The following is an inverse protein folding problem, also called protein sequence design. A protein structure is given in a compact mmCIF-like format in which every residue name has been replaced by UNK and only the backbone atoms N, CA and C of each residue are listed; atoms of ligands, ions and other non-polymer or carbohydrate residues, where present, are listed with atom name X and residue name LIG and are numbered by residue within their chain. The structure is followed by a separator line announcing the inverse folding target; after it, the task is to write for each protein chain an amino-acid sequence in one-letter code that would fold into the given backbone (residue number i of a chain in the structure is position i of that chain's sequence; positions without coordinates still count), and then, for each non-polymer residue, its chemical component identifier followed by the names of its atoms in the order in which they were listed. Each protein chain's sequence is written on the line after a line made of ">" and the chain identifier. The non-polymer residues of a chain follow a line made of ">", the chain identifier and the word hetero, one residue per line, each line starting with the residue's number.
data_IF_865142895416
#
_entry.id   IF_865142895416
#
_cell.length_a   1.000
_cell.length_b   1.000
_cell.length_c   1.000
_cell.angle_alpha   90.00
_cell.angle_beta   90.00
_cell.angle_gamma   90.00
#
_symmetry.space_group_name_H-M   'P 1'
#
loop_
_entity.id
_entity.type
_entity.pdbx_description
1 polymer ?
#
# COMPACT_ATOMS: atom_id res chain seq x y z
N UNK A 1 4.77 21.60 -26.38
CA UNK A 1 4.67 22.36 -25.08
C UNK A 1 4.63 21.01 -24.39
N UNK A 2 4.90 20.21 -23.51
CA UNK A 2 5.14 19.19 -22.87
C UNK A 2 6.71 19.69 -21.40
N UNK A 3 6.57 19.89 -20.28
CA UNK A 3 7.62 20.72 -19.84
C UNK A 3 7.12 20.97 -18.43
N UNK A 4 6.60 19.80 -18.01
CA UNK A 4 5.97 19.78 -16.35
C UNK A 4 5.92 18.54 -15.55
N UNK A 5 7.02 17.40 -15.95
CA UNK A 5 6.60 16.26 -15.21
C UNK A 5 8.04 16.30 -14.79
N UNK A 6 9.56 16.89 -14.88
CA UNK A 6 11.05 15.96 -14.63
C UNK A 6 10.58 17.32 -12.58
N UNK A 7 9.75 17.92 -12.19
CA UNK A 7 10.28 18.39 -10.67
C UNK A 7 9.60 17.51 -9.76
N UNK A 8 8.79 16.17 -10.39
CA UNK A 8 8.48 15.38 -9.02
C UNK A 8 9.15 14.06 -9.05
N UNK A 9 10.01 13.87 -9.92
CA UNK A 9 11.10 12.87 -9.86
C UNK A 9 12.38 12.90 -9.38
N UNK A 10 12.68 14.61 -8.96
CA UNK A 10 13.83 14.87 -8.16
C UNK A 10 13.28 14.98 -6.66
N UNK A 11 12.16 14.80 -6.09
CA UNK A 11 11.92 14.62 -4.60
C UNK A 11 11.61 12.86 -4.33
N UNK A 12 12.10 12.19 -5.20
CA UNK A 12 12.32 10.59 -4.84
C UNK A 12 13.36 10.25 -4.03
N UNK A 13 14.53 10.62 -4.58
CA UNK A 13 15.79 10.05 -3.99
C UNK A 13 16.10 10.41 -2.30
N UNK A 14 15.63 11.30 -2.02
CA UNK A 14 15.57 11.61 -0.20
C UNK A 14 15.03 10.69 0.29
N UNK A 15 13.65 10.66 -0.23
CA UNK A 15 12.69 9.34 0.84
C UNK A 15 13.19 8.20 0.89
N UNK A 16 14.16 7.93 -0.53
CA UNK A 16 14.50 6.41 -0.66
C UNK A 16 15.44 6.36 0.31
N UNK A 17 16.47 7.26 0.21
CA UNK A 17 17.88 7.48 1.09
C UNK A 17 17.70 7.10 2.47
N UNK A 18 16.36 7.99 2.93
CA UNK A 18 15.77 7.60 4.38
C UNK A 18 15.44 6.46 4.53
N UNK A 19 14.89 5.79 3.36
CA UNK A 19 14.39 4.17 3.90
C UNK A 19 16.13 3.40 3.64
N UNK A 20 16.72 4.03 2.71
CA UNK A 20 17.64 2.69 2.78
C UNK A 20 18.41 3.25 4.23
N UNK A 21 18.50 4.33 4.51
CA UNK A 21 19.58 4.31 5.83
C UNK A 21 18.92 4.12 6.91
N UNK A 22 17.79 3.92 7.02
CA UNK A 22 16.60 3.28 8.12
C UNK A 22 17.09 1.62 7.86
N UNK A 23 16.89 0.60 6.78
CA UNK A 23 16.68 -0.12 6.40
C UNK A 23 18.11 -0.70 6.77
N UNK A 24 19.29 -0.47 6.23
CA UNK A 24 20.47 -0.81 5.79
C UNK A 24 21.56 -0.71 7.56
N UNK A 25 20.65 0.16 8.60
CA UNK A 25 21.22 0.27 10.24
C UNK A 25 20.85 -1.21 10.31
N UNK A 26 19.72 -2.14 10.41
CA UNK A 26 18.92 -3.01 10.37
C UNK A 26 19.76 -4.34 9.65
N UNK A 27 19.67 -4.59 8.30
CA UNK A 27 20.12 -4.99 7.94
C UNK A 27 21.58 -5.72 7.97
N UNK A 28 22.59 -4.54 7.94
CA UNK A 28 24.04 -4.64 8.38
C UNK A 28 24.49 -5.32 9.55
N UNK A 29 23.26 -5.37 10.31
CA UNK A 29 24.03 -6.22 11.57
C UNK A 29 23.59 -8.03 11.44
N UNK A 30 22.42 -8.03 10.88
CA UNK A 30 21.67 -9.41 10.58
C UNK A 30 22.60 -9.97 9.33
N UNK A 31 22.98 -9.40 8.53
CA UNK A 31 24.23 -9.75 7.52
C UNK A 31 24.98 -10.13 8.11
N UNK A 32 25.75 -9.31 9.16
CA UNK A 32 26.98 -9.73 9.68
C UNK A 32 26.38 -10.76 10.79
N UNK A 33 25.57 -11.34 11.31
CA UNK A 33 25.26 -12.17 12.22
C UNK A 33 25.56 -13.69 11.31
N UNK A 34 24.58 -13.48 10.16
CA UNK A 34 25.01 -14.47 9.17
C UNK A 34 25.73 -14.51 8.62
N UNK A 35 26.77 -13.73 8.26
CA UNK A 35 27.85 -14.35 8.49
C UNK A 35 28.81 -14.78 8.73
N UNK A 36 28.86 -13.99 10.09
CA UNK A 36 29.71 -14.88 11.64
C UNK A 36 28.72 -16.57 11.87
N UNK A 37 27.81 -16.64 11.31
CA UNK A 37 27.03 -17.96 11.98
C UNK A 37 27.95 -18.59 10.80
N UNK A 38 27.77 -18.45 9.03
CA UNK A 38 28.17 -19.33 8.28
C UNK A 38 29.78 -20.02 8.19
N UNK A 39 30.97 -18.32 8.89
CA UNK A 39 31.96 -18.59 8.92
C UNK A 39 32.40 -19.33 9.74
N UNK A 40 31.71 -19.75 11.35
CA UNK A 40 31.42 -20.60 12.24
C UNK A 40 31.40 -22.19 11.79
N UNK A 41 29.83 -21.82 11.06
CA UNK A 41 29.52 -23.30 9.88
C UNK A 41 31.08 -24.16 9.42
N UNK A 42 31.27 -22.98 8.68
CA UNK A 42 32.37 -23.65 7.82
C UNK A 42 33.57 -24.43 8.68
N UNK A 43 34.00 -23.61 9.37
CA UNK A 43 35.33 -24.14 10.31
C UNK A 43 34.49 -25.27 11.21
N UNK A 44 33.82 -25.50 12.24
CA UNK A 44 32.87 -26.22 12.82
C UNK A 44 32.52 -27.44 12.08
N UNK A 45 32.15 -26.78 10.80
CA UNK A 45 31.82 -28.37 9.71
C UNK A 45 33.22 -28.79 9.47
N UNK A 46 33.80 -28.91 8.91
CA UNK A 46 35.12 -28.80 9.04
C UNK A 46 35.57 -30.02 9.93
N UNK A 47 36.08 -29.22 11.12
CA UNK A 47 35.95 -30.15 12.56
C UNK A 47 35.54 -31.17 12.22
N UNK A 48 34.02 -31.20 12.80
CA UNK A 48 33.45 -32.52 13.18
C UNK A 48 33.34 -33.39 11.84
N UNK A 49 33.39 -33.05 10.89
CA UNK A 49 33.12 -34.68 9.75
C UNK A 49 34.78 -35.21 10.18
N UNK A 50 36.08 -34.36 10.79
CA UNK A 50 36.85 -35.15 11.21
C UNK A 50 36.75 -36.14 12.47
N UNK A 51 36.14 -35.62 13.17
CA UNK A 51 36.14 -36.99 14.81
C UNK A 51 34.55 -37.08 14.53
N UNK A 52 34.16 -38.02 14.29
CA UNK A 52 32.68 -39.00 14.12
C UNK A 52 32.43 -39.65 15.50
N UNK A 53 33.16 -38.57 16.45
CA UNK A 53 32.19 -39.08 17.73
C UNK A 53 30.98 -37.74 18.00
N UNK A 54 29.53 -38.42 18.43
CA UNK A 54 28.72 -37.81 19.47
C UNK A 54 28.50 -36.08 19.48
N UNK A 55 29.43 -35.37 18.72
CA UNK A 55 28.92 -34.16 19.00
C UNK A 55 28.41 -33.18 17.53
N UNK A 56 27.39 -34.28 17.11
CA UNK A 56 26.64 -33.97 15.61
C UNK A 56 25.46 -33.71 16.25
N UNK A 57 24.78 -34.12 17.01
CA UNK A 57 23.68 -33.74 17.72
C UNK A 57 23.58 -32.48 18.75
N UNK A 58 24.81 -32.00 19.20
CA UNK A 58 24.69 -30.96 20.06
C UNK A 58 24.77 -29.86 18.76
N UNK A 59 25.56 -29.94 17.88
CA UNK A 59 25.70 -28.69 16.76
C UNK A 59 24.03 -28.69 15.72
N UNK A 60 23.64 -29.97 15.81
CA UNK A 60 21.95 -29.82 15.22
C UNK A 60 21.40 -28.91 15.86
N UNK A 61 21.19 -29.50 17.13
CA UNK A 61 20.24 -28.28 17.99
C UNK A 61 20.59 -27.04 17.92
N UNK A 62 22.01 -26.47 18.02
CA UNK A 62 22.30 -25.55 18.23
C UNK A 62 21.82 -24.38 16.43
N UNK A 63 22.00 -25.41 15.41
CA UNK A 63 21.71 -24.74 13.90
C UNK A 63 20.40 -24.83 14.10
N UNK A 64 19.59 -25.53 15.22
CA UNK A 64 18.17 -25.82 14.90
C UNK A 64 17.99 -24.25 15.66
N UNK A 65 18.12 -23.92 16.80
CA UNK A 65 18.18 -22.81 17.37
C UNK A 65 18.40 -21.33 17.40
N UNK A 66 19.43 -21.31 16.41
CA UNK A 66 19.57 -20.27 15.17
C UNK A 66 18.81 -19.91 14.41
N UNK A 67 18.42 -21.06 13.82
CA UNK A 67 17.16 -20.59 12.64
C UNK A 67 16.04 -20.19 13.69
N UNK A 68 15.50 -21.00 14.22
CA UNK A 68 14.08 -20.47 15.30
C UNK A 68 14.28 -19.19 15.71
N UNK A 69 15.74 -18.81 15.91
CA UNK A 69 15.87 -17.10 17.00
C UNK A 69 15.94 -16.18 15.42
N UNK A 70 16.58 -16.51 14.43
CA UNK A 70 15.93 -15.67 13.24
C UNK A 70 14.92 -15.34 12.92
N UNK A 71 14.06 -16.22 12.90
CA UNK A 71 12.43 -16.66 12.43
C UNK A 71 11.38 -15.57 13.70
N UNK A 72 11.76 -15.79 14.72
CA UNK A 72 11.36 -15.09 15.47
C UNK A 72 11.75 -13.55 15.91
N UNK A 73 12.86 -13.07 15.21
CA UNK A 73 13.63 -12.08 15.09
C UNK A 73 12.91 -11.37 13.98
N UNK A 74 12.63 -11.98 13.10
CA UNK A 74 12.17 -11.54 12.12
C UNK A 74 10.82 -11.33 11.62
N UNK A 75 9.83 -12.20 12.63
CA UNK A 75 8.41 -11.88 13.02
C UNK A 75 8.12 -10.58 13.43
N UNK A 76 9.31 -10.49 15.08
CA UNK A 76 9.01 -9.28 15.78
C UNK A 76 9.70 -7.77 15.16
N UNK A 77 10.33 -8.21 13.76
CA UNK A 77 10.48 -6.80 13.49
C UNK A 77 9.79 -6.63 12.36
N UNK A 78 8.95 -7.33 11.48
CA UNK A 78 7.87 -7.19 10.62
C UNK A 78 6.41 -6.82 11.42
N UNK A 79 6.46 -7.13 12.75
CA UNK A 79 5.20 -6.52 13.69
C UNK A 79 5.65 -5.25 13.90
N UNK A 80 7.11 -5.05 14.27
CA UNK A 80 7.61 -3.61 14.84
C UNK A 80 7.92 -2.38 13.43
N UNK A 81 7.98 -2.57 12.78
CA UNK A 81 7.84 -2.14 11.41
C UNK A 81 6.40 -1.44 10.85
N UNK A 82 5.44 -2.51 11.68
CA UNK A 82 4.40 -1.98 11.76
C UNK A 82 3.32 -2.03 10.18
N UNK A 83 2.15 -2.11 9.69
CA UNK A 83 1.83 -1.52 8.91
C UNK A 83 1.82 -0.03 8.71
N UNK A 84 2.88 0.71 8.65
CA UNK A 84 2.63 2.40 9.15
C UNK A 84 2.35 2.50 7.65
N UNK A 85 1.05 2.10 6.51
CA UNK A 85 0.40 2.78 5.97
C UNK A 85 -0.87 3.80 6.51
N UNK A 86 -1.04 5.11 6.24
CA UNK A 86 -1.76 5.61 6.64
C UNK A 86 -3.09 5.52 6.40
N UNK A 87 -4.22 5.25 7.23
CA UNK A 87 -5.27 5.04 7.31
C UNK A 87 -6.33 5.36 6.16
N UNK A 88 -5.61 6.51 5.89
CA UNK A 88 -6.18 7.13 4.91
C UNK A 88 -6.52 6.63 3.56
N UNK A 89 -5.15 5.53 2.95
CA UNK A 89 -4.84 5.05 2.09
C UNK A 89 -5.63 3.51 2.15
N UNK A 90 -6.40 3.41 2.95
CA UNK A 90 -6.97 2.19 2.62
C UNK A 90 -8.94 2.43 2.58
N UNK A 91 -9.01 4.00 2.53
CA UNK A 91 -10.26 4.87 2.18
C UNK A 91 -10.62 4.89 0.60
N UNK A 92 -11.10 4.09 0.27
CA UNK A 92 -11.40 3.67 -1.60
C UNK A 92 -12.16 3.84 -2.20
N UNK A 93 -13.19 3.53 -0.91
CA UNK A 93 -14.79 3.63 -1.42
C UNK A 93 -15.82 4.41 -0.66
N UNK A 94 -16.68 4.91 -1.09
CA UNK A 94 -17.95 5.68 -0.34
C UNK A 94 -18.81 5.64 -1.52
N UNK A 95 -20.43 6.44 -0.33
CA UNK A 95 -21.50 6.58 -0.91
C UNK A 95 -21.79 7.84 -0.94
N UNK A 96 -21.89 8.23 -2.29
CA UNK A 96 -22.21 10.30 -2.69
C UNK A 96 -22.83 10.03 -3.40
N UNK A 97 -24.03 11.52 -3.60
CA UNK A 97 -25.06 11.62 -4.22
C UNK A 97 -26.05 10.07 -4.95
N UNK A 98 -25.83 9.48 -3.70
CA UNK A 98 -27.13 8.05 -4.37
C UNK A 98 -26.04 7.17 -4.46
N UNK A 99 -24.24 6.97 -5.53
CA UNK A 99 -23.95 6.49 -6.04
C UNK A 99 -22.65 6.29 -4.98
N UNK A 100 -22.76 4.26 -4.93
CA UNK A 100 -21.11 3.98 -4.69
C UNK A 100 -19.68 4.76 -5.64
N UNK A 101 -18.80 5.33 -4.87
CA UNK A 101 -17.75 5.53 -5.61
C UNK A 101 -16.73 4.77 -5.50
N UNK A 102 -15.51 4.63 -6.43
CA UNK A 102 -14.47 3.61 -6.02
C UNK A 102 -13.30 4.53 -6.75
N UNK A 103 -12.29 4.69 -5.80
CA UNK A 103 -11.16 5.16 -6.74
C UNK A 103 -9.60 5.22 -6.01
N UNK A 104 -8.51 5.39 -6.77
CA UNK A 104 -7.42 4.86 -6.33
C UNK A 104 -6.78 6.32 -5.85
N UNK A 105 -5.74 6.18 -5.27
CA UNK A 105 -4.55 7.52 -4.66
C UNK A 105 -3.05 7.18 -5.64
N UNK A 106 -2.45 8.07 -5.87
CA UNK A 106 -1.14 8.15 -7.04
C UNK A 106 0.05 7.64 -5.50
N UNK A 107 -0.03 8.92 -5.24
CA UNK A 107 1.49 9.39 -4.62
C UNK A 107 1.21 9.80 -3.04
N UNK A 108 -0.32 10.90 -3.26
CA UNK A 108 -0.77 11.42 -1.89
C UNK A 108 -1.97 11.42 -2.00
N UNK A 109 -2.78 11.81 -0.43
CA UNK A 109 -4.40 11.55 -0.50
C UNK A 109 -5.42 12.93 -1.31
N UNK A 110 -4.17 13.95 -1.82
CA UNK A 110 -4.76 15.17 -2.98
C UNK A 110 -5.13 14.56 -4.45
N UNK A 111 -4.30 13.65 -4.44
CA UNK A 111 -4.35 13.07 -5.87
C UNK A 111 -5.18 11.22 -6.15
N UNK A 112 -6.46 11.86 -6.58
CA UNK A 112 -7.58 10.96 -6.62
C UNK A 112 -7.66 10.54 -7.70
N UNK A 113 -7.48 9.12 -8.34
CA UNK A 113 -7.09 8.55 -9.47
C UNK A 113 -8.58 7.76 -9.65
N UNK A 114 -8.99 7.01 -11.15
CA UNK A 114 -9.35 6.15 -11.48
C UNK A 114 -11.20 6.04 -10.62
N UNK A 115 -11.75 7.38 -10.44
CA UNK A 115 -12.45 7.71 -9.68
C UNK A 115 -14.02 7.33 -10.96
N UNK A 116 -14.44 6.22 -10.04
CA UNK A 116 -15.85 5.68 -10.94
C UNK A 116 -16.94 5.34 -10.38
N UNK A 117 -17.75 5.89 -11.06
CA UNK A 117 -19.45 5.79 -9.93
C UNK A 117 -19.99 4.47 -10.07
N UNK A 118 -20.81 3.62 -9.28
CA UNK A 118 -21.47 2.07 -9.34
C UNK A 118 -22.59 2.50 -8.72
N UNK A 119 -23.57 1.66 -9.32
CA UNK A 119 -24.61 1.76 -8.65
C UNK A 119 -24.76 1.02 -7.40
N UNK A 120 -25.57 1.43 -6.56
CA UNK A 120 -25.70 1.13 -4.82
C UNK A 120 -26.62 -0.35 -4.49
N UNK A 121 -27.46 -0.29 -5.80
CA UNK A 121 -27.95 -1.82 -5.86
C UNK A 121 -27.53 -3.39 -6.71
N UNK A 122 -27.09 -2.64 -8.07
CA UNK A 122 -26.28 -4.08 -8.67
C UNK A 122 -24.96 -4.04 -8.79
N UNK A 123 -24.25 -2.74 -8.44
CA UNK A 123 -22.45 -2.33 -8.48
C UNK A 123 -22.22 -2.27 -9.73
N UNK A 124 -22.97 -2.07 -11.26
CA UNK A 124 -23.05 -1.72 -12.45
C UNK A 124 -22.30 -0.45 -12.63
N UNK A 125 -21.48 -0.31 -13.15
CA UNK A 125 -21.26 1.36 -13.70
C UNK A 125 -22.29 2.32 -14.15
N UNK A 126 -22.19 3.54 -13.73
CA UNK A 126 -23.07 4.25 -13.84
C UNK A 126 -22.58 5.24 -15.38
N UNK A 127 -23.73 5.28 -16.03
CA UNK A 127 -23.41 6.25 -17.28
C UNK A 127 -23.96 7.79 -17.53
N UNK A 128 -23.50 8.36 -17.68
CA UNK A 128 -24.00 10.00 -18.03
C UNK A 128 -24.84 10.03 -18.98
N UNK A 129 -26.34 10.26 -18.67
CA UNK A 129 -27.12 10.63 -20.16
C UNK A 129 -27.39 11.69 -19.80
N UNK A 130 -27.84 12.65 -21.22
CA UNK A 130 -27.99 13.54 -21.30
C UNK A 130 -29.34 13.93 -20.70
N UNK A 131 -29.98 14.83 -20.17
CA UNK A 131 -31.16 15.45 -20.05
C UNK A 131 -32.19 16.04 -20.54
N UNK A 132 -32.87 16.78 -19.81
CA UNK A 132 -33.11 18.24 -20.35
C UNK A 132 -32.25 19.13 -19.91
N UNK A 133 -31.60 20.35 -21.15
CA UNK A 133 -30.50 20.75 -21.14
C UNK A 133 -31.11 22.00 -20.23
N UNK A 134 -30.09 22.45 -19.37
CA UNK A 134 -28.63 21.53 -19.37
C UNK A 134 -28.21 20.79 -17.98
N UNK A 135 -29.26 20.26 -17.66
CA UNK A 135 -28.97 18.80 -17.16
C UNK A 135 -28.70 17.52 -17.45
N UNK A 136 -27.97 17.00 -16.79
CA UNK A 136 -27.37 15.99 -16.84
C UNK A 136 -27.54 14.64 -15.89
N UNK A 137 -28.08 13.73 -16.09
CA UNK A 137 -28.43 12.64 -15.28
C UNK A 137 -27.90 11.46 -15.14
N UNK A 138 -27.70 10.56 -14.19
CA UNK A 138 -26.61 9.61 -13.80
C UNK A 138 -27.02 8.05 -13.39
N UNK A 139 -27.53 7.44 -14.80
CA UNK A 139 -28.49 6.31 -14.72
C UNK A 139 -27.44 5.24 -14.80
N UNK A 140 -28.11 3.81 -13.80
CA UNK A 140 -27.61 2.65 -14.18
C UNK A 140 -28.30 1.61 -14.87
N UNK A 141 -27.25 1.58 -16.65
CA UNK A 141 -27.98 0.63 -17.47
C UNK A 141 -28.48 -0.46 -17.28
N UNK A 142 -28.22 -1.23 -15.81
CA UNK A 142 -28.98 -2.38 -15.39
C UNK A 142 -30.26 -2.66 -14.95
N UNK A 143 -30.22 -1.68 -13.79
CA UNK A 143 -31.37 -1.62 -13.33
C UNK A 143 -32.41 -0.47 -13.71
N UNK A 144 -31.95 0.20 -14.13
CA UNK A 144 -32.66 1.20 -15.05
C UNK A 144 -32.57 2.68 -13.73
N UNK A 145 -32.33 2.72 -12.59
CA UNK A 145 -32.64 3.22 -11.95
C UNK A 145 -31.64 4.76 -12.21
N UNK A 146 -32.58 5.69 -11.98
CA UNK A 146 -31.91 7.20 -12.11
C UNK A 146 -30.97 7.07 -10.34
N UNK A 147 -30.14 7.51 -10.73
CA UNK A 147 -28.71 7.58 -9.33
C UNK A 147 -28.70 9.03 -8.66
N UNK A 148 -28.36 10.14 -9.68
CA UNK A 148 -28.49 11.51 -9.42
C UNK A 148 -28.65 12.26 -10.82
N UNK A 149 -28.73 13.51 -10.56
CA UNK A 149 -28.74 14.64 -11.60
C UNK A 149 -27.77 15.72 -11.14
N UNK A 150 -27.17 16.51 -11.94
CA UNK A 150 -26.46 17.39 -11.95
C UNK A 150 -26.65 18.62 -12.95
N UNK A 151 -25.96 20.03 -13.17
CA UNK A 151 -25.91 20.63 -13.82
C UNK A 151 -24.94 21.25 -14.30
N UNK A 152 -24.48 21.31 -15.77
CA UNK A 152 -22.88 21.64 -16.27
C UNK A 152 -22.47 20.43 -16.66
N UNK A 153 -20.72 20.68 -16.52
CA UNK A 153 -19.75 19.52 -17.19
C UNK A 153 -19.70 18.53 -16.37
N UNK A 154 -19.66 17.35 -16.46
CA UNK A 154 -19.36 16.09 -15.82
C UNK A 154 -18.19 16.48 -15.44
N UNK A 155 -16.86 16.98 -15.53
CA UNK A 155 -15.57 17.28 -14.97
C UNK A 155 -15.78 17.73 -13.67
N UNK A 156 -17.23 19.02 -13.53
CA UNK A 156 -17.25 19.79 -12.51
C UNK A 156 -17.68 19.02 -11.32
N UNK A 157 -18.99 17.79 -11.85
CA UNK A 157 -18.85 17.25 -10.94
C UNK A 157 -18.24 16.32 -10.51
N UNK A 158 -17.29 15.60 -11.01
CA UNK A 158 -16.38 14.76 -10.82
C UNK A 158 -15.02 15.71 -9.65
N UNK A 159 -14.72 16.75 -9.60
CA UNK A 159 -14.53 17.69 -9.29
C UNK A 159 -14.81 17.84 -7.76
N UNK A 160 -16.22 17.96 -7.80
CA UNK A 160 -16.97 18.37 -6.91
C UNK A 160 -16.88 17.17 -5.84
N UNK A 161 -16.93 15.66 -6.40
CA UNK A 161 -16.55 14.09 -5.65
C UNK A 161 -14.83 14.42 -5.07
N UNK A 162 -14.53 14.50 -5.71
CA UNK A 162 -12.93 14.91 -5.06
C UNK A 162 -12.74 15.84 -4.02
N UNK A 163 -13.79 16.87 -3.67
CA UNK A 163 -13.19 17.63 -2.98
C UNK A 163 -14.04 16.95 -1.64
N UNK A 164 -15.16 16.75 -1.60
CA UNK A 164 -15.75 15.57 -0.58
C UNK A 164 -15.39 14.55 -0.13
N UNK A 165 -14.40 13.76 -1.20
CA UNK A 165 -13.54 12.70 -0.30
C UNK A 165 -12.32 13.36 0.47
N UNK A 166 -12.34 14.51 -0.20
CA UNK A 166 -10.69 15.37 0.62
C UNK A 166 -11.08 15.84 2.19
N UNK A 167 -12.08 16.34 1.87
CA UNK A 167 -12.97 16.82 3.26
C UNK A 167 -13.32 15.49 3.99
N UNK A 168 -13.79 14.46 3.87
CA UNK A 168 -13.95 13.30 4.55
C UNK A 168 -12.66 12.99 5.00
N UNK A 169 -11.70 12.21 3.98
CA UNK A 169 -9.78 12.11 4.63
C UNK A 169 -9.84 13.00 5.73
N UNK A 170 -9.80 14.33 5.75
CA UNK A 170 -9.36 15.54 6.39
C UNK A 170 -9.85 15.10 7.86
N UNK A 171 -11.04 15.01 7.67
CA UNK A 171 -12.18 14.75 9.31
C UNK A 171 -11.76 13.54 9.60
N UNK A 172 -11.93 12.66 8.87
CA UNK A 172 -12.07 11.19 9.80
C UNK A 172 -10.75 10.30 9.94
N UNK A 173 -9.59 10.91 8.91
CA UNK A 173 -8.33 9.98 8.50
C UNK A 173 -7.16 10.67 9.47
N UNK A 174 -7.03 11.96 9.15
CA UNK A 174 -5.94 12.60 9.57
C UNK A 174 -5.53 13.66 10.91
N UNK A 175 -6.88 13.45 11.61
CA UNK A 175 -7.02 14.14 13.16
C UNK A 175 -6.88 12.54 14.11
#
# INVERSE_FOLDING_TARGET
>A
MKRSDYASLSKYPEKLQVLFLQYWKLILPVLLIIIGLLVTFTEAGHWLISKGDYSNALFTLLVIDSVILVGVLAKLLLNYLGDDTPKWMSYLTDEFHGARWTWKYQEAFDQITDLQPHCVNCKHDLKVVDGEYPEKMVTCPSCKSMVSRFFGSYENYLQTIRDLIKQKIRKNYLE
#
